data_IF_572569857476
#
_entry.id   IF_572569857476
#
_cell.length_a   1.000
_cell.length_b   1.000
_cell.length_c   1.000
_cell.angle_alpha   90.00
_cell.angle_beta   90.00
_cell.angle_gamma   90.00
#
_symmetry.space_group_name_H-M   'P 1'
#
loop_
_entity.id
_entity.type
_entity.pdbx_description
1 polymer ?
2 non-polymer ?
3 non-polymer ?
4 water ?
#
# COMPACT_ATOMS: atom_id res chain seq x y z
N UNK A 19 31.44 -0.63 -14.19
CA UNK A 19 29.99 -0.60 -13.99
C UNK A 19 29.27 0.56 -14.71
N UNK A 20 28.07 0.31 -15.23
CA UNK A 20 27.28 1.38 -15.88
C UNK A 20 27.01 2.47 -14.82
N UNK A 21 26.94 3.72 -15.27
CA UNK A 21 26.68 4.87 -14.40
C UNK A 21 25.34 5.49 -14.80
N UNK A 22 24.67 6.12 -13.83
CA UNK A 22 23.43 6.88 -14.07
C UNK A 22 23.39 8.07 -13.12
N UNK A 23 23.32 9.29 -13.67
CA UNK A 23 23.43 10.51 -12.86
C UNK A 23 24.69 10.39 -11.99
N UNK A 24 25.74 9.79 -12.55
CA UNK A 24 27.05 9.68 -11.89
C UNK A 24 27.08 8.68 -10.73
N UNK A 25 26.03 7.89 -10.51
CA UNK A 25 26.02 6.92 -9.40
C UNK A 25 26.12 5.52 -9.99
N UNK A 26 26.94 4.65 -9.38
CA UNK A 26 27.15 3.32 -9.98
C UNK A 26 25.80 2.60 -9.97
N UNK A 27 25.39 2.16 -11.15
CA UNK A 27 24.19 1.35 -11.33
C UNK A 27 24.60 0.10 -12.11
N UNK A 28 24.91 -0.94 -11.36
CA UNK A 28 25.73 -2.03 -11.82
C UNK A 28 24.96 -3.32 -11.94
N UNK A 29 24.30 -3.47 -13.07
CA UNK A 29 23.27 -4.47 -13.22
C UNK A 29 23.63 -5.38 -14.41
N UNK A 30 24.79 -5.18 -15.01
CA UNK A 30 25.18 -5.96 -16.18
C UNK A 30 25.55 -7.39 -15.81
N UNK A 31 25.66 -8.28 -16.79
CA UNK A 31 25.50 -7.94 -18.23
C UNK A 31 24.06 -8.14 -18.76
N UNK A 32 23.21 -8.80 -17.97
CA UNK A 32 21.84 -9.13 -18.41
C UNK A 32 21.05 -7.83 -18.70
N UNK A 33 21.33 -6.76 -17.96
CA UNK A 33 20.50 -5.58 -18.05
C UNK A 33 21.32 -4.41 -18.58
N UNK A 34 20.86 -3.87 -19.71
CA UNK A 34 21.57 -2.83 -20.45
C UNK A 34 20.60 -1.67 -20.78
N UNK A 35 21.14 -0.62 -21.38
CA UNK A 35 20.34 0.49 -21.92
C UNK A 35 19.51 1.12 -20.80
N UNK A 36 20.16 1.59 -19.73
CA UNK A 36 19.49 2.13 -18.55
C UNK A 36 18.93 3.53 -18.86
N UNK A 37 17.79 3.84 -18.26
CA UNK A 37 17.26 5.21 -18.18
C UNK A 37 16.87 5.52 -16.72
N UNK A 38 17.16 6.72 -16.26
CA UNK A 38 16.77 7.16 -14.93
C UNK A 38 15.24 7.29 -14.86
N UNK A 39 14.66 6.99 -13.70
CA UNK A 39 13.21 7.17 -13.46
C UNK A 39 13.02 8.06 -12.22
N UNK A 40 13.73 7.76 -11.13
CA UNK A 40 13.70 8.64 -9.98
C UNK A 40 14.53 8.11 -8.84
N UNK A 41 14.36 8.72 -7.67
CA UNK A 41 14.73 8.08 -6.43
C UNK A 41 13.58 7.12 -6.03
N UNK A 42 13.89 6.13 -5.20
CA UNK A 42 12.89 5.29 -4.56
C UNK A 42 12.82 5.58 -3.07
N UNK A 43 13.44 4.73 -2.26
CA UNK A 43 13.48 4.92 -0.81
C UNK A 43 14.96 5.10 -0.38
N UNK A 44 15.78 4.05 -0.47
CA UNK A 44 17.22 4.16 -0.10
C UNK A 44 18.07 3.99 -1.36
N UNK A 45 17.48 4.34 -2.49
CA UNK A 45 18.22 4.39 -3.73
C UNK A 45 17.35 4.72 -4.92
N UNK A 46 17.90 4.42 -6.07
CA UNK A 46 17.56 4.99 -7.35
C UNK A 46 16.82 3.94 -8.18
N UNK A 47 15.85 4.40 -8.94
CA UNK A 47 15.10 3.55 -9.81
C UNK A 47 15.44 3.91 -11.26
N UNK A 48 15.68 2.86 -12.05
CA UNK A 48 15.97 2.95 -13.48
C UNK A 48 15.17 1.91 -14.26
N UNK A 49 14.87 2.20 -15.51
CA UNK A 49 14.45 1.15 -16.46
C UNK A 49 15.71 0.63 -17.17
N UNK A 50 15.61 -0.58 -17.73
CA UNK A 50 16.73 -1.22 -18.44
C UNK A 50 16.17 -2.31 -19.37
N UNK A 51 17.00 -2.76 -20.31
CA UNK A 51 16.61 -3.81 -21.22
C UNK A 51 17.08 -5.18 -20.69
N UNK A 52 16.15 -6.12 -20.50
CA UNK A 52 16.51 -7.48 -20.06
C UNK A 52 16.87 -8.33 -21.28
N UNK A 53 18.17 -8.60 -21.42
CA UNK A 53 18.69 -9.28 -22.60
C UNK A 53 18.29 -10.76 -22.61
N UNK A 54 17.77 -11.30 -21.51
CA UNK A 54 17.32 -12.69 -21.53
C UNK A 54 15.85 -12.72 -22.00
N UNK A 55 15.00 -11.86 -21.45
CA UNK A 55 13.55 -11.92 -21.68
C UNK A 55 13.12 -10.93 -22.76
N UNK A 56 14.03 -10.05 -23.19
CA UNK A 56 13.80 -9.23 -24.39
C UNK A 56 12.73 -8.16 -24.14
N UNK A 57 12.59 -7.74 -22.89
CA UNK A 57 11.63 -6.72 -22.48
C UNK A 57 12.37 -5.69 -21.64
N UNK A 58 11.88 -4.46 -21.62
CA UNK A 58 12.38 -3.48 -20.67
C UNK A 58 11.78 -3.81 -19.29
N UNK A 59 12.57 -3.58 -18.23
CA UNK A 59 12.21 -3.88 -16.81
C UNK A 59 12.56 -2.64 -15.96
N UNK A 60 12.02 -2.60 -14.74
CA UNK A 60 12.39 -1.59 -13.75
C UNK A 60 13.38 -2.18 -12.74
N UNK A 61 14.41 -1.42 -12.39
CA UNK A 61 15.38 -1.90 -11.41
C UNK A 61 15.55 -0.84 -10.33
N UNK A 62 15.44 -1.25 -9.07
CA UNK A 62 15.69 -0.32 -7.96
C UNK A 62 16.98 -0.71 -7.23
N UNK A 63 17.91 0.25 -7.11
CA UNK A 63 19.11 0.10 -6.30
C UNK A 63 18.78 0.47 -4.85
N UNK A 64 19.12 -0.42 -3.93
CA UNK A 64 18.85 -0.23 -2.53
C UNK A 64 20.18 -0.35 -1.78
N UNK A 65 20.49 0.66 -0.98
CA UNK A 65 21.67 0.70 -0.15
C UNK A 65 21.31 0.92 1.32
N UNK A 66 20.74 -0.11 1.98
CA UNK A 66 20.20 -0.03 3.34
C UNK A 66 21.09 -0.43 4.53
N UNK A 67 22.32 -0.89 4.32
CA UNK A 67 22.98 -1.75 5.32
C UNK A 67 23.54 -0.96 6.51
N UNK A 68 23.55 0.37 6.42
CA UNK A 68 24.04 1.21 7.51
C UNK A 68 22.96 1.44 8.59
N UNK A 69 21.70 1.14 8.31
CA UNK A 69 20.62 1.50 9.23
C UNK A 69 19.71 0.30 9.48
N UNK A 70 19.59 -0.02 10.76
CA UNK A 70 18.61 -0.98 11.27
C UNK A 70 17.29 -0.83 10.49
N UNK A 71 16.80 0.41 10.42
CA UNK A 71 15.42 0.68 9.93
C UNK A 71 15.31 0.30 8.44
N UNK A 72 16.25 0.79 7.64
CA UNK A 72 16.28 0.48 6.21
C UNK A 72 16.44 -1.04 5.99
N UNK A 73 17.26 -1.69 6.82
CA UNK A 73 17.42 -3.13 6.67
C UNK A 73 16.11 -3.85 6.93
N UNK A 74 15.38 -3.41 7.97
CA UNK A 74 14.10 -4.04 8.36
C UNK A 74 13.11 -3.95 7.19
N UNK A 75 12.98 -2.76 6.65
CA UNK A 75 12.00 -2.53 5.59
C UNK A 75 12.40 -3.26 4.30
N UNK A 76 13.71 -3.34 4.03
CA UNK A 76 14.22 -4.02 2.84
C UNK A 76 13.96 -5.53 2.97
N UNK A 77 14.31 -6.12 4.10
CA UNK A 77 14.05 -7.54 4.31
C UNK A 77 12.54 -7.79 4.19
N UNK A 78 11.73 -6.97 4.84
CA UNK A 78 10.27 -7.20 4.79
C UNK A 78 9.77 -7.29 3.35
N UNK A 79 10.15 -6.29 2.57
CA UNK A 79 9.77 -6.18 1.17
C UNK A 79 10.17 -7.45 0.42
N UNK A 80 11.44 -7.83 0.54
CA UNK A 80 11.94 -8.98 -0.20
C UNK A 80 11.23 -10.27 0.26
N UNK A 81 11.21 -10.53 1.56
CA UNK A 81 10.58 -11.75 2.06
C UNK A 81 9.14 -11.85 1.54
N UNK A 82 8.39 -10.76 1.63
CA UNK A 82 6.99 -10.81 1.31
C UNK A 82 6.81 -10.99 -0.20
N UNK A 83 7.51 -10.20 -1.00
CA UNK A 83 7.29 -10.24 -2.45
C UNK A 83 7.77 -11.57 -3.02
N UNK A 84 8.78 -12.20 -2.44
CA UNK A 84 9.22 -13.51 -2.95
C UNK A 84 8.25 -14.62 -2.57
N UNK A 85 7.55 -14.47 -1.45
CA UNK A 85 6.61 -15.51 -1.02
C UNK A 85 5.33 -15.39 -1.87
N UNK A 86 4.90 -14.18 -2.15
CA UNK A 86 3.66 -13.92 -2.85
C UNK A 86 3.78 -14.21 -4.33
N UNK A 87 2.73 -14.78 -4.88
CA UNK A 87 2.61 -14.91 -6.32
C UNK A 87 1.15 -14.63 -6.70
N UNK A 88 0.92 -13.44 -7.27
CA UNK A 88 -0.43 -12.99 -7.62
C UNK A 88 -0.38 -11.95 -8.74
N UNK A 89 -1.32 -12.05 -9.67
CA UNK A 89 -1.40 -11.14 -10.83
C UNK A 89 -1.51 -9.67 -10.40
N UNK A 90 -2.05 -9.35 -9.20
CA UNK A 90 -2.28 -7.96 -8.80
C UNK A 90 -1.26 -7.53 -7.74
N UNK A 91 -0.13 -8.25 -7.67
CA UNK A 91 0.93 -7.92 -6.74
C UNK A 91 2.24 -8.01 -7.52
N UNK A 92 3.03 -6.95 -7.42
CA UNK A 92 4.24 -6.89 -8.23
C UNK A 92 5.15 -8.05 -7.80
N UNK A 93 5.73 -8.73 -8.79
CA UNK A 93 6.71 -9.80 -8.54
C UNK A 93 8.15 -9.28 -8.54
N UNK A 94 9.01 -10.01 -7.86
CA UNK A 94 10.44 -9.80 -8.06
C UNK A 94 10.92 -10.79 -9.12
N UNK A 95 11.42 -10.27 -10.23
CA UNK A 95 11.91 -11.07 -11.34
C UNK A 95 13.32 -11.59 -11.05
N UNK A 96 14.10 -10.79 -10.32
CA UNK A 96 15.55 -11.04 -10.20
C UNK A 96 16.07 -10.11 -9.11
N UNK A 97 17.18 -10.48 -8.48
CA UNK A 97 17.85 -9.64 -7.51
C UNK A 97 19.36 -9.77 -7.72
N UNK A 98 20.01 -8.62 -7.92
CA UNK A 98 21.43 -8.56 -8.22
C UNK A 98 22.13 -8.10 -6.95
N UNK A 99 23.11 -8.86 -6.51
CA UNK A 99 24.00 -8.38 -5.46
C UNK A 99 25.31 -9.15 -5.57
N UNK A 100 26.28 -8.71 -4.78
CA UNK A 100 27.62 -9.27 -4.73
C UNK A 100 27.58 -10.74 -4.32
N UNK A 101 28.60 -11.52 -4.75
CA UNK A 101 28.60 -12.91 -4.33
C UNK A 101 28.85 -13.16 -2.82
N UNK A 102 29.31 -12.15 -2.09
CA UNK A 102 29.68 -12.35 -0.68
C UNK A 102 29.05 -11.25 0.17
N UNK A 103 28.78 -11.55 1.44
CA UNK A 103 28.30 -10.54 2.36
C UNK A 103 29.26 -9.34 2.37
N UNK A 104 30.55 -9.62 2.38
CA UNK A 104 31.61 -8.61 2.56
C UNK A 104 31.57 -7.61 1.42
N UNK A 105 31.33 -8.10 0.20
CA UNK A 105 31.37 -7.27 -1.00
C UNK A 105 30.00 -6.65 -1.27
N UNK A 106 28.96 -7.09 -0.55
CA UNK A 106 27.59 -6.64 -0.81
C UNK A 106 27.34 -5.31 -0.10
N UNK A 107 27.30 -4.22 -0.86
CA UNK A 107 26.93 -2.90 -0.27
C UNK A 107 25.56 -2.44 -0.78
N UNK A 108 25.05 -3.06 -1.83
CA UNK A 108 23.83 -2.65 -2.52
C UNK A 108 23.09 -3.91 -2.93
N UNK A 109 21.79 -3.77 -3.12
CA UNK A 109 21.00 -4.79 -3.73
C UNK A 109 20.15 -4.14 -4.84
N UNK A 110 20.03 -4.81 -5.98
CA UNK A 110 19.19 -4.31 -7.06
C UNK A 110 18.00 -5.27 -7.20
N UNK A 111 16.80 -4.69 -7.12
CA UNK A 111 15.61 -5.48 -7.27
C UNK A 111 15.03 -5.21 -8.65
N UNK A 112 14.78 -6.30 -9.37
CA UNK A 112 14.24 -6.23 -10.73
C UNK A 112 12.75 -6.61 -10.71
N UNK A 113 11.93 -5.77 -11.32
CA UNK A 113 10.47 -6.00 -11.47
C UNK A 113 10.06 -5.74 -12.93
N UNK A 114 8.90 -6.27 -13.32
CA UNK A 114 8.30 -5.90 -14.61
C UNK A 114 8.16 -4.37 -14.66
N UNK A 115 8.48 -3.81 -15.83
CA UNK A 115 8.40 -2.38 -16.00
C UNK A 115 6.92 -2.02 -16.09
N UNK A 116 6.51 -1.17 -15.16
CA UNK A 116 5.17 -0.67 -15.16
C UNK A 116 5.22 0.80 -15.58
N UNK A 117 4.62 1.07 -16.74
CA UNK A 117 4.56 2.36 -17.45
C UNK A 117 4.27 3.51 -16.48
N UNK A 118 3.34 3.31 -15.54
CA UNK A 118 2.79 4.42 -14.74
C UNK A 118 2.30 3.86 -13.40
N UNK A 119 1.67 4.71 -12.63
CA UNK A 119 1.01 4.31 -11.38
C UNK A 119 -0.24 5.17 -11.23
N UNK A 120 -1.08 4.83 -10.27
CA UNK A 120 -2.36 5.51 -10.12
C UNK A 120 -2.19 6.98 -9.66
N UNK A 121 -1.10 7.29 -8.97
CA UNK A 121 -0.82 8.68 -8.61
C UNK A 121 -0.63 9.54 -9.86
N UNK A 122 0.25 9.10 -10.74
CA UNK A 122 0.58 9.85 -11.97
C UNK A 122 -0.68 9.93 -12.86
N UNK A 123 -1.39 8.81 -12.94
CA UNK A 123 -2.63 8.71 -13.72
C UNK A 123 -3.64 9.77 -13.24
N UNK A 124 -3.88 9.84 -11.93
CA UNK A 124 -4.93 10.71 -11.37
C UNK A 124 -4.57 12.20 -11.50
N UNK A 125 -3.30 12.55 -11.61
CA UNK A 125 -2.99 13.96 -11.68
C UNK A 125 -3.21 14.47 -13.11
N UNK A 126 -3.40 13.58 -14.09
CA UNK A 126 -3.51 14.02 -15.50
C UNK A 126 -4.73 13.47 -16.24
N UNK A 127 -5.32 12.36 -15.78
CA UNK A 127 -6.29 11.64 -16.59
C UNK A 127 -7.64 11.54 -15.86
N UNK A 128 -8.72 11.94 -16.52
CA UNK A 128 -10.07 11.60 -16.02
C UNK A 128 -10.30 10.08 -16.13
N UNK A 129 -10.79 9.45 -15.08
CA UNK A 129 -11.08 8.01 -15.13
C UNK A 129 -12.54 7.76 -15.49
N UNK A 130 -12.81 6.93 -16.50
CA UNK A 130 -14.21 6.50 -16.75
C UNK A 130 -14.72 5.71 -15.54
N UNK A 131 -16.05 5.64 -15.34
CA UNK A 131 -16.57 4.67 -14.36
C UNK A 131 -16.01 3.25 -14.64
N UNK A 132 -15.87 2.88 -15.90
CA UNK A 132 -15.36 1.53 -16.18
C UNK A 132 -13.95 1.28 -15.68
N UNK A 133 -13.07 2.24 -15.88
CA UNK A 133 -11.72 2.20 -15.33
C UNK A 133 -11.75 2.17 -13.79
N UNK A 134 -12.61 2.97 -13.18
CA UNK A 134 -12.65 3.06 -11.70
C UNK A 134 -13.03 1.68 -11.13
N UNK A 135 -14.04 1.09 -11.74
CA UNK A 135 -14.55 -0.22 -11.40
C UNK A 135 -13.47 -1.31 -11.56
N UNK A 136 -12.82 -1.34 -12.71
CA UNK A 136 -11.73 -2.32 -13.00
C UNK A 136 -10.56 -2.13 -12.01
N UNK A 137 -10.16 -0.88 -11.80
CA UNK A 137 -9.07 -0.58 -10.86
C UNK A 137 -9.46 -1.05 -9.45
N UNK A 138 -10.65 -0.72 -8.98
CA UNK A 138 -11.03 -1.09 -7.62
C UNK A 138 -11.07 -2.62 -7.51
N UNK A 139 -11.60 -3.27 -8.55
CA UNK A 139 -11.66 -4.75 -8.55
C UNK A 139 -10.25 -5.30 -8.36
N UNK A 140 -9.29 -4.82 -9.15
CA UNK A 140 -7.95 -5.39 -9.11
C UNK A 140 -7.25 -5.10 -7.77
N UNK A 141 -7.50 -3.93 -7.23
CA UNK A 141 -6.95 -3.57 -5.93
C UNK A 141 -7.48 -4.54 -4.86
N UNK A 142 -8.79 -4.74 -4.82
CA UNK A 142 -9.37 -5.65 -3.82
C UNK A 142 -8.97 -7.12 -4.09
N UNK A 143 -8.80 -7.48 -5.35
CA UNK A 143 -8.43 -8.87 -5.66
C UNK A 143 -7.02 -9.16 -5.09
N UNK A 144 -6.10 -8.22 -5.27
CA UNK A 144 -4.74 -8.36 -4.70
C UNK A 144 -4.77 -8.29 -3.18
N UNK A 145 -5.57 -7.38 -2.64
CA UNK A 145 -5.66 -7.23 -1.17
C UNK A 145 -6.27 -8.49 -0.56
N UNK A 146 -7.17 -9.17 -1.25
CA UNK A 146 -7.70 -10.41 -0.70
C UNK A 146 -6.58 -11.42 -0.49
N UNK A 147 -5.67 -11.54 -1.46
CA UNK A 147 -4.54 -12.45 -1.31
C UNK A 147 -3.65 -12.02 -0.13
N UNK A 148 -3.29 -10.73 -0.08
CA UNK A 148 -2.44 -10.18 0.95
C UNK A 148 -3.04 -10.54 2.31
N UNK A 149 -4.31 -10.15 2.52
CA UNK A 149 -5.01 -10.42 3.80
C UNK A 149 -5.12 -11.92 4.08
N UNK A 150 -5.32 -12.76 3.05
CA UNK A 150 -5.42 -14.21 3.24
C UNK A 150 -4.10 -14.76 3.79
N UNK A 151 -2.99 -14.03 3.62
CA UNK A 151 -1.66 -14.44 4.06
C UNK A 151 -1.39 -13.90 5.47
N UNK A 152 -2.39 -13.27 6.09
CA UNK A 152 -2.32 -12.65 7.42
C UNK A 152 -1.37 -11.45 7.38
N UNK A 153 -1.22 -10.81 6.22
CA UNK A 153 -0.38 -9.63 6.09
C UNK A 153 -1.26 -8.38 5.93
N UNK A 154 -0.78 -7.30 6.51
CA UNK A 154 -1.30 -5.96 6.29
C UNK A 154 -0.26 -5.19 5.48
N UNK A 155 -0.72 -4.53 4.42
CA UNK A 155 0.18 -3.73 3.60
C UNK A 155 0.60 -2.46 4.34
N UNK A 156 -0.41 -1.74 4.82
CA UNK A 156 -0.31 -0.56 5.74
C UNK A 156 0.19 0.71 5.06
N UNK A 157 0.38 0.70 3.74
CA UNK A 157 0.74 1.92 3.04
C UNK A 157 0.15 1.96 1.63
N UNK A 158 -1.10 1.53 1.52
CA UNK A 158 -1.81 1.64 0.26
C UNK A 158 -2.17 3.09 -0.01
N UNK A 159 -1.85 3.51 -1.23
CA UNK A 159 -2.06 4.83 -1.77
C UNK A 159 -1.83 4.77 -3.28
N UNK A 160 -2.26 5.79 -4.03
CA UNK A 160 -2.11 5.73 -5.51
C UNK A 160 -0.69 5.39 -6.03
N UNK A 161 0.38 5.93 -5.42
CA UNK A 161 1.75 5.74 -5.95
C UNK A 161 2.22 4.29 -5.73
N UNK A 162 1.52 3.50 -4.90
CA UNK A 162 1.88 2.09 -4.64
C UNK A 162 0.95 1.16 -5.40
N UNK A 163 0.21 1.73 -6.34
CA UNK A 163 -0.56 0.94 -7.27
C UNK A 163 -0.02 1.18 -8.68
N UNK A 164 0.72 0.20 -9.17
CA UNK A 164 1.38 0.31 -10.48
C UNK A 164 0.44 -0.15 -11.59
N UNK A 165 0.56 0.46 -12.77
CA UNK A 165 -0.22 0.07 -13.95
C UNK A 165 0.66 0.05 -15.19
N UNK A 166 0.33 -0.87 -16.08
CA UNK A 166 1.03 -1.03 -17.35
C UNK A 166 0.14 -0.45 -18.44
N UNK A 167 0.54 -0.57 -19.71
CA UNK A 167 -0.12 0.16 -20.81
C UNK A 167 -1.53 -0.42 -21.08
N UNK A 168 -1.82 -1.63 -20.57
CA UNK A 168 -3.14 -2.23 -20.73
C UNK A 168 -3.90 -2.15 -19.41
N UNK A 169 -3.49 -1.26 -18.51
CA UNK A 169 -4.20 -1.07 -17.22
C UNK A 169 -4.26 -2.31 -16.30
N UNK A 170 -3.29 -3.21 -16.40
CA UNK A 170 -3.11 -4.22 -15.37
C UNK A 170 -2.57 -3.49 -14.17
N UNK A 171 -3.13 -3.75 -13.00
CA UNK A 171 -2.80 -3.04 -11.78
C UNK A 171 -2.12 -4.03 -10.82
N UNK A 172 -1.00 -3.60 -10.23
CA UNK A 172 -0.23 -4.41 -9.30
C UNK A 172 0.18 -3.57 -8.09
N UNK A 173 -0.10 -4.11 -6.91
CA UNK A 173 0.24 -3.49 -5.63
C UNK A 173 1.74 -3.71 -5.38
N UNK A 174 2.43 -2.69 -4.91
CA UNK A 174 3.84 -2.72 -4.66
C UNK A 174 4.15 -2.08 -3.30
N UNK A 175 5.42 -2.09 -2.94
CA UNK A 175 5.95 -1.43 -1.74
C UNK A 175 5.43 -1.95 -0.40
N UNK A 176 5.95 -3.09 0.01
CA UNK A 176 5.55 -3.78 1.22
C UNK A 176 6.47 -3.43 2.39
N UNK A 177 7.19 -2.35 2.29
CA UNK A 177 8.20 -1.97 3.30
C UNK A 177 7.61 -1.71 4.68
N UNK A 178 6.34 -1.30 4.76
CA UNK A 178 5.71 -0.99 6.07
C UNK A 178 4.72 -2.09 6.49
N UNK A 179 4.69 -3.17 5.73
CA UNK A 179 3.76 -4.25 6.02
C UNK A 179 4.12 -4.92 7.35
N UNK A 180 3.11 -5.56 7.94
CA UNK A 180 3.18 -6.28 9.20
C UNK A 180 2.32 -7.53 9.09
N UNK A 181 2.64 -8.53 9.91
CA UNK A 181 1.71 -9.63 10.15
C UNK A 181 0.54 -9.12 11.03
N UNK A 182 -0.70 -9.48 10.68
CA UNK A 182 -1.89 -9.04 11.43
C UNK A 182 -1.84 -9.48 12.91
N UNK A 183 -2.28 -8.59 13.81
CA UNK A 183 -2.18 -8.84 15.26
C UNK A 183 -3.26 -8.08 15.97
N UNK A 184 -4.52 -8.42 15.70
CA UNK A 184 -5.65 -7.69 16.27
C UNK A 184 -5.71 -7.65 17.81
N UNK A 185 -5.18 -8.66 18.50
CA UNK A 185 -5.17 -8.66 19.97
C UNK A 185 -4.21 -7.65 20.58
N UNK A 186 -3.25 -7.15 19.79
CA UNK A 186 -2.27 -6.17 20.24
C UNK A 186 -2.46 -4.85 19.48
N UNK A 187 -3.66 -4.61 18.96
CA UNK A 187 -3.94 -3.38 18.20
C UNK A 187 -4.10 -2.09 19.05
N UNK A 188 -4.41 -2.21 20.33
CA UNK A 188 -4.86 -1.01 21.06
C UNK A 188 -3.67 -0.19 21.55
N UNK A 189 -3.82 1.14 21.48
CA UNK A 189 -2.77 2.05 21.97
C UNK A 189 -3.45 3.32 22.48
N UNK A 190 -2.63 4.24 22.97
CA UNK A 190 -3.10 5.55 23.42
C UNK A 190 -3.38 6.53 22.27
N UNK A 191 -3.82 7.70 22.70
CA UNK A 191 -4.24 8.79 21.82
C UNK A 191 -3.01 9.50 21.21
N UNK A 192 -3.05 9.78 19.92
CA UNK A 192 -2.00 10.52 19.20
C UNK A 192 -0.66 9.75 19.24
N UNK A 193 -0.74 8.43 19.06
CA UNK A 193 0.45 7.55 18.98
C UNK A 193 1.04 7.66 17.58
N UNK A 194 2.36 7.89 17.51
CA UNK A 194 3.01 8.23 16.20
C UNK A 194 2.82 7.03 15.25
N UNK A 195 2.79 7.34 13.96
CA UNK A 195 2.52 6.36 12.93
C UNK A 195 3.38 6.66 11.69
N UNK A 196 3.78 5.59 11.00
CA UNK A 196 4.76 5.69 9.88
C UNK A 196 4.05 5.86 8.52
N UNK A 197 2.90 5.21 8.28
CA UNK A 197 2.25 5.13 6.93
C UNK A 197 1.71 6.50 6.49
N UNK A 198 1.48 6.65 5.18
CA UNK A 198 1.22 7.94 4.53
C UNK A 198 -0.10 8.57 5.03
N UNK A 199 -0.01 9.83 5.40
CA UNK A 199 -1.03 10.48 6.24
C UNK A 199 -2.44 10.47 5.61
N UNK A 200 -2.58 10.84 4.35
CA UNK A 200 -3.93 10.99 3.76
C UNK A 200 -4.72 9.67 3.69
N UNK A 201 -4.05 8.53 3.85
CA UNK A 201 -4.69 7.21 3.66
C UNK A 201 -4.82 6.49 5.00
N UNK A 202 -4.51 7.18 6.10
CA UNK A 202 -4.57 6.63 7.47
C UNK A 202 -6.00 6.65 8.02
N UNK A 203 -6.42 5.51 8.53
CA UNK A 203 -7.73 5.39 9.12
C UNK A 203 -7.82 6.28 10.37
N UNK A 204 -9.04 6.69 10.71
CA UNK A 204 -9.22 7.58 11.84
C UNK A 204 -8.66 6.98 13.15
N UNK A 205 -8.86 5.67 13.34
CA UNK A 205 -8.51 4.99 14.60
C UNK A 205 -6.99 5.09 14.86
N UNK A 206 -6.18 5.28 13.81
CA UNK A 206 -4.73 5.42 14.01
C UNK A 206 -4.41 6.59 14.95
N UNK A 207 -5.19 7.66 14.81
CA UNK A 207 -5.00 8.88 15.58
C UNK A 207 -5.65 8.76 16.98
N UNK A 208 -6.48 7.76 17.20
CA UNK A 208 -7.27 7.66 18.44
C UNK A 208 -6.77 6.54 19.35
N UNK A 209 -6.72 5.31 18.83
CA UNK A 209 -6.47 4.15 19.73
C UNK A 209 -5.92 2.92 19.02
N UNK A 210 -5.43 3.03 17.78
CA UNK A 210 -5.02 1.84 16.99
C UNK A 210 -3.56 1.96 16.53
N UNK A 211 -2.84 0.83 16.64
CA UNK A 211 -1.49 0.65 16.09
C UNK A 211 -1.50 0.21 14.62
N UNK A 212 -2.65 0.03 13.97
CA UNK A 212 -2.64 -0.37 12.57
C UNK A 212 -2.30 -1.85 12.38
N UNK A 213 -2.77 -2.69 13.31
CA UNK A 213 -2.44 -4.14 13.28
C UNK A 213 -3.65 -5.01 12.90
N UNK A 214 -4.72 -4.41 12.35
CA UNK A 214 -5.87 -5.19 11.84
C UNK A 214 -6.12 -4.83 10.37
N UNK A 215 -6.76 -5.76 9.68
CA UNK A 215 -7.07 -5.72 8.26
C UNK A 215 -7.87 -4.46 7.90
N UNK A 216 -8.70 -3.97 8.84
CA UNK A 216 -9.55 -2.81 8.57
C UNK A 216 -8.75 -1.55 8.23
N UNK A 217 -7.46 -1.50 8.60
CA UNK A 217 -6.60 -0.34 8.26
C UNK A 217 -6.45 -0.20 6.73
N UNK A 218 -6.32 -1.34 6.07
CA UNK A 218 -6.09 -1.38 4.63
C UNK A 218 -7.36 -1.04 3.87
N UNK A 219 -8.49 -1.48 4.38
CA UNK A 219 -9.76 -1.22 3.73
C UNK A 219 -10.05 0.29 3.73
N UNK A 220 -9.75 0.98 4.85
CA UNK A 220 -9.87 2.43 4.89
C UNK A 220 -9.07 3.06 3.75
N UNK A 221 -7.82 2.64 3.56
CA UNK A 221 -6.97 3.21 2.55
C UNK A 221 -7.61 2.98 1.18
N UNK A 222 -8.15 1.80 0.94
CA UNK A 222 -8.78 1.51 -0.36
C UNK A 222 -9.99 2.43 -0.56
N UNK A 223 -10.77 2.63 0.49
CA UNK A 223 -11.87 3.60 0.45
C UNK A 223 -11.39 4.97 0.00
N UNK A 224 -10.29 5.43 0.59
CA UNK A 224 -9.73 6.75 0.26
C UNK A 224 -9.32 6.82 -1.22
N UNK A 225 -8.74 5.74 -1.71
CA UNK A 225 -8.30 5.64 -3.12
C UNK A 225 -9.53 5.65 -4.03
N UNK A 226 -10.62 4.95 -3.67
CA UNK A 226 -11.85 4.98 -4.45
C UNK A 226 -12.36 6.41 -4.56
N UNK A 227 -12.47 7.12 -3.41
CA UNK A 227 -12.88 8.54 -3.39
C UNK A 227 -12.00 9.37 -4.31
N UNK A 228 -10.70 9.13 -4.31
CA UNK A 228 -9.77 9.91 -5.08
C UNK A 228 -9.98 9.62 -6.57
N UNK A 229 -10.29 8.37 -6.86
CA UNK A 229 -10.52 7.97 -8.24
C UNK A 229 -11.77 8.65 -8.79
N UNK A 230 -12.74 8.93 -7.93
CA UNK A 230 -14.01 9.53 -8.38
C UNK A 230 -13.84 11.04 -8.68
N UNK A 231 -12.87 11.73 -8.09
CA UNK A 231 -12.76 13.17 -8.30
C UNK A 231 -11.35 13.64 -8.68
N UNK A 232 -10.33 12.78 -8.73
CA UNK A 232 -8.95 13.16 -9.05
C UNK A 232 -8.32 14.03 -7.95
N UNK A 233 -8.86 14.03 -6.75
CA UNK A 233 -8.26 14.81 -5.66
C UNK A 233 -8.31 13.94 -4.42
N UNK A 234 -7.29 14.00 -3.56
CA UNK A 234 -7.50 13.23 -2.33
C UNK A 234 -8.71 13.74 -1.53
N UNK A 235 -9.44 12.81 -0.94
CA UNK A 235 -10.64 13.11 -0.18
C UNK A 235 -10.24 13.72 1.18
N UNK A 236 -9.19 13.23 1.82
CA UNK A 236 -8.79 13.75 3.16
C UNK A 236 -7.33 14.23 3.17
N UNK A 237 -7.05 15.36 2.53
CA UNK A 237 -5.66 15.88 2.47
C UNK A 237 -5.17 16.58 3.74
N UNK A 238 -4.90 15.84 4.83
CA UNK A 238 -4.42 16.46 6.10
C UNK A 238 -3.01 17.00 5.99
N UNK A 239 -2.77 18.15 6.60
CA UNK A 239 -1.44 18.76 6.50
C UNK A 239 -0.59 18.33 7.69
N UNK A 240 -1.17 17.60 8.63
CA UNK A 240 -0.41 17.13 9.80
C UNK A 240 -1.25 16.15 10.63
N UNK A 241 -0.55 15.51 11.57
CA UNK A 241 -1.06 14.35 12.29
C UNK A 241 -2.56 14.49 12.63
N UNK A 242 -2.99 15.52 13.38
CA UNK A 242 -4.39 15.56 13.89
C UNK A 242 -5.33 16.20 12.86
N UNK A 243 -4.80 17.06 11.98
CA UNK A 243 -5.59 17.63 10.84
C UNK A 243 -6.23 16.51 10.02
N UNK A 244 -5.52 15.39 9.95
CA UNK A 244 -6.02 14.24 9.24
C UNK A 244 -7.35 13.78 9.84
N UNK A 245 -7.48 13.70 11.17
CA UNK A 245 -8.78 13.26 11.77
C UNK A 245 -9.87 14.31 11.46
N UNK A 246 -9.48 15.56 11.49
CA UNK A 246 -10.47 16.59 11.36
C UNK A 246 -10.99 16.59 9.91
N UNK A 247 -10.16 16.17 8.95
CA UNK A 247 -10.62 16.05 7.55
C UNK A 247 -11.71 14.96 7.47
N UNK A 248 -11.43 13.85 8.10
CA UNK A 248 -12.31 12.70 8.02
C UNK A 248 -13.69 13.06 8.61
N UNK A 249 -13.69 13.68 9.79
CA UNK A 249 -14.94 13.96 10.49
C UNK A 249 -15.74 15.05 9.77
N UNK A 250 -15.06 15.91 8.99
CA UNK A 250 -15.78 16.94 8.21
C UNK A 250 -16.69 16.32 7.15
N UNK A 251 -16.40 15.09 6.72
CA UNK A 251 -17.23 14.41 5.70
C UNK A 251 -18.17 13.41 6.37
N UNK A 252 -17.61 12.55 7.22
CA UNK A 252 -18.40 11.44 7.81
C UNK A 252 -19.38 11.99 8.87
N UNK A 253 -19.06 13.15 9.42
CA UNK A 253 -19.79 13.75 10.53
C UNK A 253 -19.35 13.15 11.86
N UNK A 254 -19.90 13.69 12.95
CA UNK A 254 -19.59 13.23 14.30
C UNK A 254 -19.92 11.74 14.45
N UNK A 255 -19.03 11.00 15.11
CA UNK A 255 -19.26 9.60 15.42
C UNK A 255 -20.45 9.45 16.40
N UNK A 256 -21.13 8.33 16.22
CA UNK A 256 -22.32 8.00 16.95
C UNK A 256 -21.95 7.64 18.39
N UNK A 257 -22.93 7.68 19.29
CA UNK A 257 -22.67 7.24 20.67
C UNK A 257 -22.13 5.82 20.67
N UNK A 258 -22.77 4.97 19.91
CA UNK A 258 -22.39 3.56 19.85
C UNK A 258 -20.91 3.43 19.46
N UNK A 259 -20.50 4.16 18.44
CA UNK A 259 -19.12 4.17 17.99
C UNK A 259 -18.14 4.73 19.03
N UNK A 260 -18.53 5.78 19.75
CA UNK A 260 -17.72 6.32 20.84
C UNK A 260 -17.56 5.30 21.98
N UNK A 261 -18.61 4.51 22.22
CA UNK A 261 -18.63 3.51 23.27
C UNK A 261 -17.59 2.43 22.99
N UNK A 262 -17.21 2.23 21.73
CA UNK A 262 -16.13 1.27 21.39
C UNK A 262 -14.73 1.85 21.67
N UNK A 263 -14.61 3.14 21.99
CA UNK A 263 -13.33 3.76 22.29
C UNK A 263 -13.25 3.96 23.81
N UNK A 264 -12.53 3.06 24.46
CA UNK A 264 -12.48 3.09 25.90
C UNK A 264 -11.44 4.12 26.35
N UNK A 265 -10.44 4.38 25.50
CA UNK A 265 -9.38 5.27 25.95
C UNK A 265 -9.98 6.66 26.19
N UNK A 266 -9.74 7.27 27.36
CA UNK A 266 -10.44 8.48 27.78
C UNK A 266 -9.90 9.70 27.03
N UNK A 267 -8.59 9.82 26.89
CA UNK A 267 -8.05 10.92 26.11
C UNK A 267 -8.71 10.90 24.72
N UNK A 268 -8.79 9.74 24.09
CA UNK A 268 -9.31 9.65 22.74
C UNK A 268 -10.81 9.99 22.71
N UNK A 269 -11.59 9.40 23.63
CA UNK A 269 -13.06 9.58 23.65
C UNK A 269 -13.38 11.06 23.91
N UNK A 270 -12.70 11.65 24.90
CA UNK A 270 -12.93 13.03 25.33
C UNK A 270 -12.54 14.03 24.24
N UNK A 271 -11.50 13.71 23.48
CA UNK A 271 -11.16 14.55 22.32
C UNK A 271 -12.39 14.62 21.41
N UNK A 272 -12.95 13.47 21.02
CA UNK A 272 -14.08 13.45 20.09
C UNK A 272 -15.29 14.15 20.73
N UNK A 273 -15.50 13.97 22.02
CA UNK A 273 -16.60 14.67 22.71
C UNK A 273 -16.40 16.18 22.75
N UNK A 274 -15.16 16.67 22.70
CA UNK A 274 -14.86 18.10 22.76
C UNK A 274 -15.26 18.83 21.47
N UNK A 275 -15.44 18.10 20.39
CA UNK A 275 -15.63 18.68 19.03
C UNK A 275 -17.09 19.12 18.88
N UNK A 276 -17.31 20.26 18.20
CA UNK A 276 -18.68 20.61 17.81
C UNK A 276 -19.30 19.52 16.94
N UNK A 277 -20.62 19.38 17.07
CA UNK A 277 -21.39 18.41 16.29
C UNK A 277 -21.14 18.73 14.82
N UNK A 278 -20.87 17.71 14.01
CA UNK A 278 -20.80 17.87 12.54
C UNK A 278 -21.67 16.80 11.91
N UNK A 279 -22.46 17.21 10.93
CA UNK A 279 -23.41 16.33 10.24
C UNK A 279 -22.68 15.74 9.01
N UNK A 280 -23.19 14.63 8.53
CA UNK A 280 -22.60 13.88 7.41
C UNK A 280 -22.67 14.73 6.13
N UNK A 281 -21.62 14.71 5.30
CA UNK A 281 -21.75 15.22 3.92
C UNK A 281 -22.12 14.01 3.04
N UNK A 282 -23.28 14.05 2.39
CA UNK A 282 -23.73 12.95 1.53
C UNK A 282 -22.76 12.71 0.36
N UNK A 283 -22.47 11.45 0.11
CA UNK A 283 -21.50 11.11 -0.91
C UNK A 283 -21.96 11.65 -2.28
N UNK A 284 -23.28 11.60 -2.52
CA UNK A 284 -23.84 11.93 -3.85
C UNK A 284 -23.73 13.44 -4.11
N UNK A 285 -23.50 14.23 -3.05
CA UNK A 285 -23.23 15.66 -3.16
C UNK A 285 -21.73 15.89 -3.38
N UNK A 286 -20.86 15.11 -2.74
CA UNK A 286 -19.43 15.24 -2.97
C UNK A 286 -19.12 14.78 -4.40
N UNK A 287 -19.84 13.76 -4.89
CA UNK A 287 -19.56 13.06 -6.17
C UNK A 287 -20.84 12.92 -6.99
N UNK A 288 -21.38 14.03 -7.51
CA UNK A 288 -22.65 13.99 -8.25
C UNK A 288 -22.67 13.15 -9.54
N UNK A 289 -21.51 12.81 -10.10
CA UNK A 289 -21.52 12.02 -11.33
C UNK A 289 -21.15 10.56 -11.02
N UNK A 290 -20.94 10.21 -9.75
CA UNK A 290 -20.49 8.85 -9.37
C UNK A 290 -21.61 7.82 -9.55
N UNK A 291 -21.24 6.60 -9.91
CA UNK A 291 -22.17 5.51 -9.90
C UNK A 291 -22.72 5.28 -8.50
N UNK A 292 -24.02 5.07 -8.36
CA UNK A 292 -24.60 4.99 -7.02
C UNK A 292 -24.11 3.74 -6.28
N UNK A 293 -23.89 2.65 -7.00
CA UNK A 293 -23.33 1.44 -6.39
C UNK A 293 -21.92 1.75 -5.86
N UNK A 294 -21.14 2.52 -6.61
CA UNK A 294 -19.81 2.90 -6.17
C UNK A 294 -19.88 3.66 -4.83
N UNK A 295 -20.84 4.57 -4.66
CA UNK A 295 -20.95 5.36 -3.46
C UNK A 295 -21.45 4.48 -2.32
N UNK A 296 -22.23 3.44 -2.59
CA UNK A 296 -22.67 2.58 -1.54
C UNK A 296 -21.45 1.81 -1.00
N UNK A 297 -20.62 1.33 -1.92
CA UNK A 297 -19.45 0.60 -1.50
C UNK A 297 -18.47 1.57 -0.82
N UNK A 298 -18.28 2.77 -1.36
CA UNK A 298 -17.40 3.76 -0.70
C UNK A 298 -17.78 3.95 0.77
N UNK A 299 -19.08 4.07 1.00
CA UNK A 299 -19.61 4.33 2.34
C UNK A 299 -19.22 3.24 3.33
N UNK A 300 -19.29 2.00 2.86
CA UNK A 300 -19.01 0.82 3.69
C UNK A 300 -17.51 0.66 3.93
N UNK A 301 -16.69 1.18 3.03
CA UNK A 301 -15.23 1.17 3.25
C UNK A 301 -14.80 2.32 4.16
N UNK A 302 -15.44 3.49 4.02
CA UNK A 302 -15.09 4.66 4.83
C UNK A 302 -16.07 4.76 6.01
N UNK A 303 -16.12 3.69 6.78
CA UNK A 303 -16.91 3.63 7.97
C UNK A 303 -15.96 3.99 9.10
N UNK A 304 -16.41 4.87 10.02
CA UNK A 304 -15.59 5.35 11.13
C UNK A 304 -15.15 4.16 12.01
N UNK A 305 -16.11 3.31 12.35
CA UNK A 305 -15.89 2.20 13.27
C UNK A 305 -15.22 1.05 12.50
N UNK A 306 -13.97 0.73 12.84
CA UNK A 306 -13.25 -0.37 12.16
C UNK A 306 -13.97 -1.73 12.22
N UNK A 307 -14.66 -1.99 13.32
CA UNK A 307 -15.37 -3.27 13.49
C UNK A 307 -16.54 -3.36 12.50
N UNK A 308 -17.14 -2.22 12.12
CA UNK A 308 -18.29 -2.18 11.20
C UNK A 308 -17.86 -2.02 9.74
N UNK A 309 -16.58 -1.71 9.50
CA UNK A 309 -16.06 -1.47 8.18
C UNK A 309 -16.13 -2.78 7.37
N UNK A 310 -16.49 -2.67 6.11
CA UNK A 310 -16.57 -3.87 5.21
C UNK A 310 -15.19 -4.57 5.10
N UNK A 311 -15.19 -5.90 5.00
CA UNK A 311 -13.97 -6.67 4.77
C UNK A 311 -13.74 -6.86 3.27
N UNK A 312 -12.53 -7.30 2.92
CA UNK A 312 -12.13 -7.33 1.50
C UNK A 312 -13.05 -8.25 0.69
N UNK A 313 -13.40 -9.42 1.22
CA UNK A 313 -14.20 -10.38 0.47
C UNK A 313 -15.63 -9.86 0.30
N UNK A 314 -16.14 -9.20 1.33
CA UNK A 314 -17.44 -8.55 1.23
C UNK A 314 -17.44 -7.46 0.16
N UNK A 315 -16.32 -6.74 0.08
CA UNK A 315 -16.23 -5.63 -0.87
C UNK A 315 -16.24 -6.21 -2.30
N UNK A 316 -15.52 -7.30 -2.51
CA UNK A 316 -15.47 -7.96 -3.83
C UNK A 316 -16.87 -8.42 -4.28
N UNK A 317 -17.66 -8.86 -3.31
CA UNK A 317 -19.01 -9.35 -3.47
C UNK A 317 -20.05 -8.21 -3.58
N UNK A 318 -19.64 -6.95 -3.50
CA UNK A 318 -20.60 -5.85 -3.56
C UNK A 318 -21.17 -5.73 -4.98
N UNK A 319 -22.47 -5.35 -5.11
CA UNK A 319 -23.05 -5.13 -6.46
C UNK A 319 -22.19 -4.27 -7.43
N UNK A 320 -21.45 -3.28 -6.93
CA UNK A 320 -20.64 -2.40 -7.81
C UNK A 320 -19.70 -3.23 -8.72
N UNK A 321 -19.18 -4.33 -8.16
CA UNK A 321 -18.12 -5.14 -8.79
C UNK A 321 -18.69 -6.42 -9.44
N UNK A 322 -20.00 -6.53 -9.56
CA UNK A 322 -20.62 -7.78 -9.95
C UNK A 322 -20.16 -8.21 -11.35
N UNK A 323 -19.69 -7.30 -12.21
CA UNK A 323 -19.27 -7.71 -13.56
C UNK A 323 -17.96 -8.51 -13.51
N UNK A 324 -17.16 -8.34 -12.45
CA UNK A 324 -15.87 -8.94 -12.32
C UNK A 324 -15.86 -10.07 -11.27
N UNK A 325 -16.73 -9.99 -10.27
CA UNK A 325 -16.64 -10.87 -9.08
C UNK A 325 -16.72 -12.33 -9.49
N UNK A 326 -15.74 -13.09 -9.07
CA UNK A 326 -15.64 -14.49 -9.35
C UNK A 326 -14.67 -15.05 -8.31
N UNK A 327 -15.19 -15.48 -7.15
CA UNK A 327 -14.30 -15.89 -6.05
C UNK A 327 -13.34 -17.04 -6.39
N UNK A 328 -13.73 -17.90 -7.32
CA UNK A 328 -12.91 -18.99 -7.78
C UNK A 328 -11.70 -18.46 -8.57
N UNK A 329 -11.79 -17.21 -9.05
CA UNK A 329 -10.68 -16.59 -9.77
C UNK A 329 -10.12 -15.44 -8.96
N UNK A 330 -10.29 -15.49 -7.64
CA UNK A 330 -9.69 -14.55 -6.71
C UNK A 330 -8.95 -15.37 -5.68
N UNK A 331 -7.73 -15.76 -6.03
CA UNK A 331 -6.99 -16.70 -5.19
C UNK A 331 -6.52 -16.15 -3.84
N UNK A 332 -6.35 -17.09 -2.91
CA UNK A 332 -5.77 -16.82 -1.60
C UNK A 332 -4.40 -17.49 -1.51
N UNK A 333 -3.64 -17.08 -0.51
CA UNK A 333 -2.26 -17.48 -0.34
C UNK A 333 -2.19 -18.93 0.20
N UNK A 334 -1.24 -19.67 -0.33
CA UNK A 334 -1.04 -21.07 0.07
C UNK A 334 -0.51 -21.11 1.50
N UNK A 335 0.28 -20.06 1.83
CA UNK A 335 1.31 -20.05 2.88
C UNK A 335 1.28 -18.70 3.62
N UNK A 336 0.31 -18.54 4.51
CA UNK A 336 0.18 -17.35 5.39
C UNK A 336 1.45 -17.18 6.27
N UNK A 337 1.77 -15.93 6.62
CA UNK A 337 2.92 -15.62 7.51
C UNK A 337 2.50 -15.78 8.97
N UNK A 344 12.16 -6.86 14.13
CA UNK A 344 12.89 -5.77 14.78
C UNK A 344 13.68 -6.26 16.01
N UNK A 345 14.44 -5.36 16.62
CA UNK A 345 15.46 -5.70 17.62
C UNK A 345 16.63 -6.51 17.06
N UNK A 346 16.52 -7.07 15.86
CA UNK A 346 17.69 -7.68 15.19
C UNK A 346 18.64 -6.53 14.80
N UNK A 347 19.94 -6.69 15.03
CA UNK A 347 20.86 -5.63 14.57
C UNK A 347 21.07 -5.61 13.05
N UNK A 348 21.56 -4.46 12.55
CA UNK A 348 22.05 -4.29 11.17
C UNK A 348 22.67 -5.58 10.62
N UNK A 349 23.60 -6.16 11.39
CA UNK A 349 24.53 -7.16 10.89
C UNK A 349 23.75 -8.46 10.59
N UNK A 350 22.82 -8.80 11.46
CA UNK A 350 22.06 -10.03 11.29
C UNK A 350 21.03 -9.82 10.18
N UNK A 351 20.50 -8.60 10.05
CA UNK A 351 19.51 -8.30 9.01
C UNK A 351 20.22 -8.40 7.65
N UNK A 352 21.48 -7.96 7.57
CA UNK A 352 22.24 -8.04 6.33
C UNK A 352 22.42 -9.51 5.93
N UNK A 353 22.76 -10.36 6.89
CA UNK A 353 22.86 -11.81 6.60
C UNK A 353 21.51 -12.37 6.16
N UNK A 354 20.42 -11.94 6.80
CA UNK A 354 19.07 -12.39 6.38
C UNK A 354 18.80 -11.96 4.95
N UNK A 355 19.18 -10.76 4.59
CA UNK A 355 18.93 -10.26 3.21
C UNK A 355 19.81 -11.04 2.23
N UNK A 356 21.07 -11.27 2.60
CA UNK A 356 21.96 -12.09 1.79
C UNK A 356 21.31 -13.46 1.54
N UNK A 357 20.84 -14.12 2.59
CA UNK A 357 20.27 -15.47 2.48
C UNK A 357 18.99 -15.45 1.65
N UNK A 358 18.15 -14.45 1.88
CA UNK A 358 16.87 -14.35 1.20
C UNK A 358 17.06 -14.10 -0.32
N UNK A 359 18.19 -13.51 -0.71
CA UNK A 359 18.44 -13.18 -2.13
C UNK A 359 19.28 -14.25 -2.84
N UNK A 360 19.68 -15.32 -2.13
CA UNK A 360 20.66 -16.28 -2.65
C UNK A 360 20.16 -17.00 -3.92
N UNK A 361 18.85 -17.19 -4.01
CA UNK A 361 18.28 -18.03 -5.07
C UNK A 361 18.47 -17.40 -6.44
N UNK A 362 18.88 -16.13 -6.53
CA UNK A 362 18.98 -15.47 -7.81
C UNK A 362 20.44 -15.47 -8.28
N UNK A 363 21.30 -16.05 -7.49
CA UNK A 363 22.70 -16.07 -7.81
C UNK A 363 22.95 -17.24 -8.75
N UNK A 364 23.89 -17.06 -9.70
CA UNK A 364 24.38 -18.18 -10.52
C UNK A 364 25.60 -18.89 -9.89
X LIG B 1 2.67 12.96 10.80
X LIG B 1 1.20 13.20 10.62
X LIG B 1 3.33 13.54 9.60
X LIG B 1 3.09 13.61 12.07
X LIG B 1 2.97 11.53 10.91
X LIG C 1 8.16 -0.82 -11.57
X LIG C 1 8.70 0.17 -10.75
X LIG C 1 7.95 -2.15 -11.28
X LIG C 1 8.71 1.29 -11.46
X LIG C 1 8.22 1.08 -12.69
X LIG C 1 7.85 -0.30 -12.78
X LIG C 1 9.00 0.06 -9.87
X LIG C 1 7.36 -2.60 -11.75
X LIG C 1 8.17 -2.44 -10.47
X LIG C 1 9.03 2.12 -11.15
X LIG D 1 11.75 -1.94 -7.58
X LIG D 1 11.20 -1.24 -6.52
X LIG D 1 12.22 -3.22 -7.58
X LIG D 1 10.89 -0.03 -6.98
X LIG D 1 11.22 0.07 -8.28
X LIG D 1 11.78 -1.16 -8.69
X LIG D 1 11.07 -1.56 -5.64
X LIG D 1 12.81 -3.45 -8.18
X LIG D 1 12.16 -3.68 -6.82
X LIG D 1 10.49 0.66 -6.46
#
# INVERSE_FOLDING_TARGET
MAHHHHHHMAAAAAAGAGPEMVRGQVFDVGPRYTNLSYIGEGAYGMVCSAYDNVNKVRVAIKKISPFEHQTYCQRTLREIKILLRFRHENIIGINDIIRAPTIEQMKDVYIVQDLMETDLYKLLKTQHLSNDHICYFLYQILRGLKYIHSANVLHRDLKPSNLLLNTTCDLKICDFGLARVADPDHDHTGFLTEYVATRWYRAPEIMLNSKGYTKSIDIWSVGCILAEMLSNRPIFPGKHYLDQLNHILGILGSPSQEDLNCIINLKARNYLLSLPHKNKVPWNRLFPNADSKALDLLDKMLTFNPHKRIEVEQALAHPYLEQYYDPSDEPIAEAPFKFDMELDDLPKEKLKELIFEETARFQPGYRS
SO4 S O1 O2 O3 O4
HOW C2 C3 N1 C4 O5 N6 H9 H8 H7 H10
HOW C2 C3 N1 C4 O5 N6 H9 H8 H7 H10
#
